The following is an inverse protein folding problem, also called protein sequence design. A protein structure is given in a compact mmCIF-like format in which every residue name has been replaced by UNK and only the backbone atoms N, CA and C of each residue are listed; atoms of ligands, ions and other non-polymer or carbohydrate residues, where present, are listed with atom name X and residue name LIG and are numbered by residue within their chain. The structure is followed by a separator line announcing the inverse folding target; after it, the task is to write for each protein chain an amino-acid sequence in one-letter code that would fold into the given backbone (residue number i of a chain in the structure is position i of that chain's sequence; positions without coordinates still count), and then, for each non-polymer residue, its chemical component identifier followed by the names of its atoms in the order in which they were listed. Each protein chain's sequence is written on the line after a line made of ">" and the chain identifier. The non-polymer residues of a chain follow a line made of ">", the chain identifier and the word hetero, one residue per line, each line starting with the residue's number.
data_IF_368607301060
#
_entry.id   IF_368607301060
#
_cell.length_a   1.000
_cell.length_b   1.000
_cell.length_c   1.000
_cell.angle_alpha   90.00
_cell.angle_beta   90.00
_cell.angle_gamma   90.00
#
_symmetry.space_group_name_H-M   'P 1'
#
loop_
_entity.id
_entity.type
_entity.pdbx_description
1 polymer ?
#
# COMPACT_ATOMS: atom_id res chain seq x y z
N UNK A 1 2.87 0.37 2.53
CA UNK A 1 2.88 0.77 0.96
C UNK A 1 1.98 0.74 0.29
N UNK A 2 1.26 2.00 -0.78
CA UNK A 2 -0.16 2.34 -1.22
C UNK A 2 -0.68 1.01 -1.88
N UNK A 3 -2.06 0.65 -1.22
CA UNK A 3 -2.38 -0.44 -2.10
C UNK A 3 -3.15 0.29 -3.64
N UNK A 4 -3.28 -0.82 -4.89
CA UNK A 4 -3.56 -0.64 -6.08
C UNK A 4 -5.03 -0.83 -6.27
N UNK A 5 -5.82 -0.38 -5.78
CA UNK A 5 -7.11 -0.50 -5.25
C UNK A 5 -7.47 -1.58 -4.09
N UNK A 6 -7.46 -2.85 -4.34
CA UNK A 6 -7.78 -3.47 -2.96
C UNK A 6 -6.20 -4.42 -3.11
N UNK A 7 -5.20 -4.41 -3.77
CA UNK A 7 -4.13 -5.36 -3.72
C UNK A 7 -2.36 -4.66 -3.44
N UNK A 8 -1.68 -5.40 -2.67
CA UNK A 8 -0.28 -4.46 -2.47
C UNK A 8 -0.23 -4.31 -3.92
N UNK A 9 0.76 -3.14 -4.26
CA UNK A 9 1.44 -2.88 -5.49
C UNK A 9 2.86 -3.27 -5.62
N UNK A 10 3.09 -4.15 -6.73
CA UNK A 10 4.27 -4.94 -6.94
C UNK A 10 5.36 -3.86 -7.80
N UNK A 11 6.02 -2.96 -7.51
CA UNK A 11 7.27 -2.94 -8.11
C UNK A 11 7.98 -4.00 -9.07
N UNK A 12 8.13 -3.66 -10.47
CA UNK A 12 8.61 -4.29 -11.41
C UNK A 12 10.05 -4.14 -10.91
N UNK A 13 10.96 -5.41 -11.44
CA UNK A 13 12.15 -5.53 -10.81
C UNK A 13 12.87 -4.67 -12.53
N UNK A 14 13.94 -4.09 -12.39
CA UNK A 14 14.65 -3.80 -13.76
C UNK A 14 15.02 -5.05 -14.15
N UNK A 15 15.23 -5.38 -15.77
CA UNK A 15 15.24 -5.93 -15.96
C UNK A 15 16.59 -6.02 -16.33
N UNK A 16 17.09 -7.66 -16.13
CA UNK A 16 18.47 -7.97 -16.05
C UNK A 16 19.81 -8.47 -16.87
N UNK A 17 19.16 -7.20 -18.09
CA UNK A 17 20.08 -7.21 -18.84
C UNK A 17 21.07 -5.93 -19.22
N UNK A 18 20.28 -5.37 -18.24
CA UNK A 18 21.31 -3.62 -18.13
C UNK A 18 22.38 -3.73 -17.89
N UNK A 19 23.50 -3.28 -19.51
CA UNK A 19 24.96 -2.95 -18.33
C UNK A 19 25.22 -1.78 -17.69
N UNK A 20 25.94 -1.33 -17.05
CA UNK A 20 26.21 -0.05 -16.50
C UNK A 20 26.17 1.54 -17.05
N UNK A 21 26.01 1.27 -18.01
CA UNK A 21 26.57 2.29 -19.31
C UNK A 21 24.87 2.62 -20.13
N UNK A 22 23.87 1.70 -19.63
CA UNK A 22 22.68 1.94 -20.77
C UNK A 22 22.18 3.14 -20.00
N UNK A 23 21.42 4.16 -20.87
CA UNK A 23 20.55 4.95 -20.94
C UNK A 23 19.28 4.45 -20.16
N UNK A 24 18.33 4.67 -19.23
CA UNK A 24 17.25 4.35 -18.38
C UNK A 24 16.37 5.75 -17.53
N UNK A 25 15.43 5.46 -18.12
CA UNK A 25 13.95 6.16 -17.90
C UNK A 25 14.16 5.38 -16.00
N UNK A 26 14.35 7.02 -15.32
CA UNK A 26 14.00 6.58 -13.84
C UNK A 26 12.53 7.26 -13.19
N UNK A 27 11.61 6.58 -12.48
CA UNK A 27 10.63 6.82 -11.82
C UNK A 27 11.12 7.10 -10.45
N UNK A 28 11.57 8.35 -10.44
CA UNK A 28 11.73 8.35 -8.51
C UNK A 28 10.92 8.51 -7.82
N UNK A 29 10.09 8.07 -7.76
CA UNK A 29 8.29 8.32 -7.32
C UNK A 29 8.06 6.23 -6.72
N UNK A 30 8.60 5.57 -7.69
CA UNK A 30 8.36 4.59 -7.45
C UNK A 30 10.27 3.55 -7.25
N UNK A 31 11.01 4.86 -7.77
CA UNK A 31 12.35 4.01 -7.46
C UNK A 31 12.56 2.68 -8.64
N UNK A 32 11.53 3.05 -9.67
CA UNK A 32 11.97 2.18 -10.48
C UNK A 32 12.84 2.57 -11.72
N UNK A 33 13.38 1.66 -12.54
CA UNK A 33 14.36 2.09 -14.11
C UNK A 33 13.41 1.51 -15.26
N UNK A 34 12.83 1.67 -15.87
CA UNK A 34 12.51 1.49 -17.56
C UNK A 34 13.90 1.76 -18.62
N UNK A 35 13.84 0.64 -19.56
CA UNK A 35 14.70 0.80 -20.58
C UNK A 35 13.55 0.80 -21.81
N UNK A 36 12.55 1.23 -21.46
CA UNK A 36 11.18 1.48 -22.63
C UNK A 36 10.41 3.00 -22.08
N UNK A 37 10.44 3.81 -23.02
CA UNK A 37 9.29 4.73 -22.48
C UNK A 37 8.00 4.49 -22.41
N UNK A 38 7.17 3.93 -22.91
CA UNK A 38 6.02 3.32 -22.92
C UNK A 38 5.79 2.37 -21.91
N UNK A 39 6.49 1.65 -21.06
CA UNK A 39 6.56 1.53 -19.92
C UNK A 39 7.04 2.64 -18.96
N UNK A 40 7.80 3.28 -19.18
CA UNK A 40 7.86 4.31 -17.99
C UNK A 40 6.62 5.29 -18.10
N UNK A 41 6.13 5.62 -19.05
CA UNK A 41 5.19 6.50 -19.07
C UNK A 41 3.92 6.33 -18.75
N UNK A 42 3.44 4.79 -18.42
CA UNK A 42 1.95 4.42 -18.61
C UNK A 42 2.93 4.61 -16.45
N UNK A 43 3.56 4.23 -16.30
CA UNK A 43 4.12 3.99 -14.95
C UNK A 43 3.78 4.90 -14.19
N UNK A 44 4.14 6.64 -14.96
CA UNK A 44 4.08 7.81 -14.78
C UNK A 44 3.01 7.98 -14.59
N UNK A 45 1.63 7.94 -15.17
CA UNK A 45 0.01 8.10 -15.46
C UNK A 45 -0.33 7.34 -14.34
N UNK A 46 0.14 5.93 -14.17
CA UNK A 46 -0.55 4.83 -12.81
C UNK A 46 -0.19 5.45 -11.46
N UNK A 47 0.93 6.74 -11.41
CA UNK A 47 1.46 7.21 -10.25
C UNK A 47 0.31 8.09 -9.90
N UNK A 48 0.08 8.99 -11.01
CA UNK A 48 -0.44 10.26 -10.42
C UNK A 48 -1.97 10.10 -11.02
N UNK A 49 -2.45 9.03 -11.10
CA UNK A 49 -3.75 8.45 -11.53
C UNK A 49 -4.75 8.38 -9.91
N UNK A 50 -5.89 8.77 -10.04
CA UNK A 50 -6.52 8.78 -8.10
C UNK A 50 -7.10 7.11 -8.28
N UNK A 51 -6.25 6.37 -8.22
CA UNK A 51 -6.47 4.69 -7.89
C UNK A 51 -6.26 4.59 -7.29
N UNK A 52 -5.59 5.06 -6.04
CA UNK A 52 -4.87 4.39 -4.67
C UNK A 52 -5.20 4.72 -3.91
N UNK A 53 -5.37 3.50 -2.82
CA UNK A 53 -5.77 3.09 -1.40
C UNK A 53 -4.50 3.29 -0.56
N UNK A 54 -5.09 3.99 0.61
CA UNK A 54 -3.91 4.35 1.68
C UNK A 54 -3.97 2.54 2.91
N UNK A 55 -2.70 1.77 2.47
CA UNK A 55 -3.17 1.04 3.60
C UNK A 55 -3.59 0.72 4.91
N UNK A 56 -3.38 2.01 5.80
CA UNK A 56 -3.70 2.05 6.99
C UNK A 56 -4.83 2.91 7.29
N UNK A 57 -4.90 3.67 6.54
CA UNK A 57 -6.67 4.80 6.82
C UNK A 57 -7.48 3.93 5.69
N UNK A 58 -7.32 3.33 4.96
CA UNK A 58 -8.52 2.66 4.46
C UNK A 58 -8.58 3.87 2.73
N UNK A 59 -8.39 5.19 2.72
CA UNK A 59 -8.82 6.01 2.37
C UNK A 59 -8.73 6.28 0.93
N UNK A 60 -9.59 5.72 -0.27
CA UNK A 60 -9.67 5.74 -1.56
C UNK A 60 -9.27 6.80 -2.22
N UNK A 61 -8.90 6.65 -3.75
CA UNK A 61 -9.41 7.94 -4.54
C UNK A 61 -7.87 8.92 -4.30
N UNK A 62 -6.67 8.03 -3.61
CA UNK A 62 -5.68 8.72 -3.70
C UNK A 62 -4.45 8.95 -4.87
N UNK A 63 -3.57 9.36 -5.22
CA UNK A 63 -2.37 9.40 -5.83
C UNK A 63 -1.27 8.84 -4.85
N UNK A 64 -0.44 8.27 -5.87
CA UNK A 64 0.80 7.32 -4.86
C UNK A 64 1.15 8.37 -4.28
N UNK A 65 1.74 9.63 -4.19
CA UNK A 65 1.89 10.08 -3.37
C UNK A 65 1.43 10.55 -2.08
N UNK A 66 -0.07 10.77 -2.50
CA UNK A 66 -1.04 10.98 -1.14
C UNK A 66 -1.16 10.09 -0.63
N UNK A 67 -1.03 8.65 -1.12
CA UNK A 67 -1.56 7.74 -0.38
C UNK A 67 -0.09 7.12 0.57
N UNK A 68 1.27 7.57 0.36
CA UNK A 68 2.33 7.45 1.46
C UNK A 68 2.71 8.99 1.62
N UNK A 69 2.25 10.20 1.66
CA UNK A 69 1.79 10.69 2.51
C UNK A 69 0.89 10.57 3.99
N UNK A 70 -0.57 10.22 3.58
CA UNK A 70 -1.33 9.55 4.38
C UNK A 70 -1.01 8.21 4.73
N UNK A 71 -0.31 7.52 4.12
CA UNK A 71 0.76 6.67 5.31
C UNK A 71 1.39 7.25 6.51
N UNK A 72 2.28 7.85 5.75
CA UNK A 72 3.37 8.91 6.82
C UNK A 72 2.49 9.36 7.98
N UNK A 73 1.19 9.88 7.90
CA UNK A 73 0.50 10.76 8.61
C UNK A 73 0.31 9.91 9.79
N UNK A 74 -0.35 8.90 9.11
CA UNK A 74 -0.87 7.61 9.98
C UNK A 74 -0.26 7.08 11.21
N UNK A 75 0.78 6.84 10.46
CA UNK A 75 1.82 5.99 11.51
C UNK A 75 2.40 6.95 12.46
N UNK A 76 3.22 8.25 11.98
CA UNK A 76 2.70 9.12 13.10
C UNK A 76 1.94 9.48 14.35
N UNK A 77 0.44 9.67 13.91
CA UNK A 77 -0.82 9.61 14.52
C UNK A 77 -0.25 8.28 15.68
N UNK A 78 -0.42 7.26 15.08
CA UNK A 78 -0.13 5.61 15.66
C UNK A 78 0.63 5.83 16.37
N UNK A 79 1.73 6.27 16.31
CA UNK A 79 3.33 6.26 17.06
C UNK A 79 2.96 7.33 18.59
N UNK A 80 2.17 8.16 18.21
CA UNK A 80 1.44 9.23 19.47
C UNK A 80 0.60 8.60 20.27
N UNK A 81 0.25 6.97 19.92
CA UNK A 81 -0.80 6.76 20.63
C UNK A 81 -1.12 6.07 22.05
N UNK A 82 -1.66 6.52 23.13
CA UNK A 82 -1.61 6.36 24.81
C UNK A 82 -1.30 5.07 25.12
N UNK A 83 0.27 4.84 25.26
CA UNK A 83 0.36 3.03 25.83
C UNK A 83 -1.33 2.61 27.05
N UNK A 84 -1.19 3.66 28.33
CA UNK A 84 -2.31 3.28 28.84
C UNK A 84 -3.99 2.81 28.07
N UNK A 85 -4.08 3.22 26.93
CA UNK A 85 -5.07 3.34 25.71
C UNK A 85 -5.36 1.98 24.79
N UNK A 86 -4.06 0.96 24.53
CA UNK A 86 -3.51 0.36 23.65
C UNK A 86 -4.35 -1.28 24.04
N UNK A 87 -3.82 -1.62 25.53
CA UNK A 87 -4.86 -2.72 26.06
C UNK A 87 -6.26 -2.58 26.41
N UNK A 88 -6.83 -1.27 26.75
CA UNK A 88 -8.30 -1.41 26.34
C UNK A 88 -8.99 -1.52 25.00
N UNK A 89 -8.55 -0.44 23.95
CA UNK A 89 -8.67 -0.83 22.83
C UNK A 89 -8.95 -2.37 22.23
N UNK A 90 -7.78 -2.72 22.50
CA UNK A 90 -7.71 -4.35 22.07
C UNK A 90 -8.78 -5.22 22.56
N UNK A 91 -9.75 -4.79 23.78
CA UNK A 91 -10.48 -5.23 24.25
C UNK A 91 -11.73 -4.69 23.61
N UNK A 92 -12.28 -3.77 22.87
CA UNK A 92 -13.34 -3.46 22.51
C UNK A 92 -13.56 -3.90 21.68
N UNK A 93 -12.73 -4.57 20.65
CA UNK A 93 -12.62 -5.41 19.32
C UNK A 93 -12.97 -6.76 19.77
N UNK A 94 -13.97 -7.23 19.83
CA UNK A 94 -14.90 -8.58 20.20
C UNK A 94 -14.09 -9.74 19.90
N UNK A 95 -13.44 -10.77 20.54
CA UNK A 95 -13.27 -11.95 19.98
C UNK A 95 -14.57 -12.15 19.16
N UNK A 96 -14.48 -12.19 17.65
CA UNK A 96 -15.81 -12.89 16.97
C UNK A 96 -16.42 -14.38 17.83
N UNK A 97 -17.21 -14.16 17.96
CA UNK A 97 -17.87 -15.28 18.59
C UNK A 97 -17.76 -16.23 17.97
N UNK A 98 -16.88 -17.49 17.93
CA UNK A 98 -17.05 -19.16 17.77
C UNK A 98 -18.82 -19.56 18.35
N UNK A 99 -19.67 -19.44 17.14
CA UNK A 99 -20.85 -19.49 17.47
C UNK A 99 -20.34 -21.22 17.41
N UNK A 100 -21.97 -21.61 18.34
CA UNK A 100 -21.95 -23.12 19.10
C UNK A 100 -21.33 -23.83 17.86
N UNK A 101 -20.70 -24.99 18.00
CA UNK A 101 -21.04 -26.16 16.98
C UNK A 101 -22.46 -26.77 16.91
N UNK A 102 -22.48 -26.58 15.29
CA UNK A 102 -23.50 -26.97 14.46
C UNK A 102 -23.61 -28.13 15.25
N UNK A 103 -24.78 -28.33 15.97
CA UNK A 103 -25.34 -30.13 16.12
C UNK A 103 -25.82 -30.75 14.63
N UNK A 104 -24.94 -32.25 14.57
CA UNK A 104 -25.36 -32.80 13.33
C UNK A 104 -26.64 -32.89 12.92
N UNK A 105 -27.25 -32.50 11.96
CA UNK A 105 -28.64 -32.83 11.50
C UNK A 105 -28.89 -34.38 11.31
N UNK A 106 -29.60 -34.88 12.23
CA UNK A 106 -30.06 -36.07 12.24
C UNK A 106 -31.08 -36.73 11.27
#
# INVERSE_FOLDING_TARGET
>A
MPLYGKDPFIRQKPPANLKPNDEVFFCKITSEGFTDYDEYFARVILCNSLVWTCSLTGKPGLTYHDALSSEEHALKVLSSFPVALKKPLLYIRQPDEEGPPRRPLR
#
